data_IF_059381531565
#
_entry.id   IF_059381531565
#
_cell.length_a   1.000
_cell.length_b   1.000
_cell.length_c   1.000
_cell.angle_alpha   90.00
_cell.angle_beta   90.00
_cell.angle_gamma   90.00
#
_symmetry.space_group_name_H-M   'P 1'
#
loop_
_entity.id
_entity.type
_entity.pdbx_description
1 polymer ?
#
# COMPACT_ATOMS: atom_id res chain seq x y z
N UNK A 1 7.70 26.24 14.11
CA UNK A 1 7.25 24.75 15.29
C UNK A 1 6.63 23.62 14.20
N UNK A 2 5.66 24.16 13.93
CA UNK A 2 4.83 23.20 13.37
C UNK A 2 5.49 22.26 12.20
N UNK A 3 6.42 23.22 11.04
CA UNK A 3 6.97 22.96 10.16
C UNK A 3 8.29 21.53 10.19
N UNK A 4 8.80 21.67 11.16
CA UNK A 4 9.81 21.00 11.67
C UNK A 4 8.89 19.65 12.23
N UNK A 5 7.75 19.60 12.88
CA UNK A 5 7.33 18.96 13.53
C UNK A 5 6.51 17.38 12.35
N UNK A 6 5.81 18.71 11.14
CA UNK A 6 5.90 17.73 10.28
C UNK A 6 6.67 17.20 9.41
N UNK A 7 7.73 17.92 8.96
CA UNK A 7 8.73 16.82 8.65
C UNK A 7 9.50 16.08 9.13
N UNK A 8 9.58 15.83 10.43
CA UNK A 8 9.95 14.91 10.96
C UNK A 8 9.09 13.79 11.45
N UNK A 9 7.55 13.70 10.76
CA UNK A 9 6.99 12.66 10.71
C UNK A 9 6.62 11.91 9.66
N UNK A 10 7.27 13.20 8.45
CA UNK A 10 7.49 12.21 7.32
C UNK A 10 8.66 11.61 7.19
N UNK A 11 9.83 12.18 7.59
CA UNK A 11 10.86 11.32 7.74
C UNK A 11 10.81 10.03 8.05
N UNK A 12 10.15 10.17 9.64
CA UNK A 12 9.94 8.88 10.20
C UNK A 12 9.36 7.61 9.61
N UNK A 13 7.87 7.93 9.07
CA UNK A 13 7.40 6.96 8.34
C UNK A 13 8.31 6.78 6.77
N UNK A 14 8.96 7.76 6.40
CA UNK A 14 9.77 7.13 5.20
C UNK A 14 10.92 6.38 5.93
N UNK A 15 11.22 6.43 6.84
CA UNK A 15 11.94 5.23 7.65
C UNK A 15 11.49 4.15 7.93
N UNK A 16 10.14 4.25 8.47
CA UNK A 16 9.52 2.64 8.81
C UNK A 16 9.40 2.63 7.34
N UNK A 17 8.71 2.79 6.24
CA UNK A 17 8.39 2.17 5.06
C UNK A 17 9.86 1.46 4.61
N UNK A 18 10.91 2.01 4.53
CA UNK A 18 12.09 1.54 4.15
C UNK A 18 12.71 -0.06 5.04
N UNK A 19 12.39 0.17 6.13
CA UNK A 19 12.23 -0.91 7.07
C UNK A 19 11.69 -1.80 6.86
N UNK A 20 10.31 -1.74 6.73
CA UNK A 20 9.26 -2.63 6.02
C UNK A 20 9.31 -3.39 5.04
N UNK A 21 9.71 -2.29 3.70
CA UNK A 21 10.64 -2.86 2.66
C UNK A 21 11.91 -4.07 2.89
N UNK A 22 12.55 -3.75 3.79
CA UNK A 22 14.06 -4.66 4.11
C UNK A 22 13.55 -5.61 4.65
N UNK A 23 12.44 -5.78 5.79
CA UNK A 23 11.90 -6.72 6.54
C UNK A 23 11.22 -7.80 5.76
N UNK A 24 10.48 -7.32 4.94
CA UNK A 24 9.55 -7.80 3.55
C UNK A 24 10.37 -8.98 2.82
N UNK A 25 11.60 -7.95 2.33
CA UNK A 25 12.88 -8.37 1.08
C UNK A 25 13.79 -9.51 1.86
N UNK A 26 13.47 -9.18 3.23
CA UNK A 26 14.45 -10.28 3.89
C UNK A 26 13.97 -11.61 4.02
N UNK A 27 12.73 -11.50 4.36
CA UNK A 27 11.56 -12.68 4.83
C UNK A 27 10.75 -13.08 3.73
N UNK A 28 11.39 -12.80 2.06
CA UNK A 28 10.24 -13.17 0.71
C UNK A 28 9.99 -14.28 1.10
N UNK A 29 10.86 -15.45 1.64
CA UNK A 29 10.59 -16.71 1.15
C UNK A 29 9.77 -17.48 2.45
N UNK A 30 8.65 -16.43 3.78
CA UNK A 30 8.23 -16.71 4.62
C UNK A 30 6.48 -17.09 3.86
N UNK A 31 6.10 -17.87 4.41
CA UNK A 31 4.79 -18.40 3.93
C UNK A 31 3.75 -17.11 3.82
N UNK A 32 3.60 -16.43 5.02
CA UNK A 32 3.01 -15.54 4.74
C UNK A 32 2.87 -14.14 3.58
N UNK A 33 4.35 -13.81 2.93
CA UNK A 33 4.66 -12.92 1.97
C UNK A 33 4.53 -13.99 1.19
N UNK A 34 4.64 -14.93 0.94
CA UNK A 34 4.82 -15.53 -0.41
C UNK A 34 2.66 -15.87 -0.80
N UNK A 35 1.94 -15.80 0.44
CA UNK A 35 0.78 -16.19 0.19
C UNK A 35 0.08 -14.82 0.01
N UNK A 36 0.67 -13.63 0.29
CA UNK A 36 0.01 -12.43 0.53
C UNK A 36 -0.05 -11.45 -0.81
N UNK A 37 0.83 -12.48 -1.75
CA UNK A 37 1.02 -11.89 -3.25
C UNK A 37 1.89 -10.43 -3.14
N UNK A 38 3.24 -11.06 -3.78
CA UNK A 38 4.35 -9.98 -3.83
C UNK A 38 4.31 -8.59 -4.58
N UNK A 39 3.63 -9.21 -5.70
CA UNK A 39 3.27 -8.51 -7.06
C UNK A 39 1.92 -7.25 -6.53
N UNK A 40 1.24 -7.61 -5.21
CA UNK A 40 0.92 -6.49 -5.00
C UNK A 40 1.17 -5.74 -3.95
N UNK A 41 2.10 -5.71 -3.00
CA UNK A 41 2.83 -5.78 -2.01
C UNK A 41 3.88 -4.29 -2.31
N UNK A 42 4.46 -4.67 -3.39
CA UNK A 42 5.83 -3.70 -3.68
C UNK A 42 5.00 -2.77 -4.46
N UNK A 43 4.29 -2.17 -5.13
CA UNK A 43 3.39 -1.43 -5.54
C UNK A 43 3.11 -0.83 -4.45
N UNK A 44 2.47 -1.37 -3.32
CA UNK A 44 1.72 -0.43 -2.39
C UNK A 44 3.25 0.70 -1.41
N UNK A 45 4.04 -0.30 -1.13
CA UNK A 45 5.21 0.22 -0.33
C UNK A 45 5.40 1.30 -1.62
N UNK A 46 5.99 1.51 -2.42
CA UNK A 46 6.58 2.11 -3.60
C UNK A 46 5.72 3.52 -3.32
N UNK A 47 3.99 3.25 -3.38
CA UNK A 47 3.33 4.32 -3.55
C UNK A 47 3.26 5.18 -2.44
N UNK A 48 3.17 4.18 -1.05
CA UNK A 48 3.37 4.78 0.34
C UNK A 48 5.05 5.31 0.50
N UNK A 49 6.34 5.35 -0.30
CA UNK A 49 7.42 5.69 -0.35
C UNK A 49 6.98 7.59 -0.96
N UNK A 50 6.62 7.18 -2.03
CA UNK A 50 6.34 8.07 -2.86
C UNK A 50 5.46 9.41 -2.15
N UNK A 51 4.67 9.27 -1.68
CA UNK A 51 3.32 10.08 -0.66
C UNK A 51 4.60 10.64 0.47
N UNK A 52 5.32 9.52 1.23
CA UNK A 52 6.20 10.20 2.49
C UNK A 52 7.48 11.17 1.79
N UNK A 53 7.42 11.00 0.52
CA UNK A 53 8.91 11.99 -0.07
C UNK A 53 8.00 13.18 -0.60
N UNK A 54 6.55 13.41 -0.74
CA UNK A 54 5.97 14.34 -1.26
C UNK A 54 5.40 15.25 0.39
N UNK A 55 5.27 14.37 1.01
CA UNK A 55 5.03 15.69 2.45
C UNK A 55 6.58 15.97 3.47
N UNK A 56 7.09 15.52 2.99
CA UNK A 56 9.12 16.02 3.17
C UNK A 56 8.94 17.28 2.23
N UNK A 57 8.61 17.17 1.21
CA UNK A 57 8.90 18.05 -0.03
C UNK A 57 8.06 18.89 0.10
N UNK A 58 6.74 19.34 0.66
CA UNK A 58 5.68 20.13 1.11
C UNK A 58 6.18 21.00 1.70
N UNK A 59 6.71 21.28 2.72
CA UNK A 59 7.10 22.17 3.74
C UNK A 59 8.59 23.22 3.24
N UNK A 60 9.07 22.91 1.97
CA UNK A 60 10.25 23.72 0.98
C UNK A 60 10.01 24.55 1.04
N UNK A 61 10.45 25.66 0.42
CA UNK A 61 10.70 26.69 -0.31
C UNK A 61 9.83 26.49 -1.81
N UNK A 62 8.59 27.59 -2.04
CA UNK A 62 8.05 27.20 -3.24
C UNK A 62 9.58 27.53 -4.33
N UNK A 63 9.62 26.63 -5.38
CA UNK A 63 10.11 26.79 -6.38
C UNK A 63 9.16 26.30 -7.44
N UNK A 64 9.63 26.35 -8.90
CA UNK A 64 8.69 25.66 -9.80
C UNK A 64 9.03 24.22 -10.06
N UNK A 65 10.20 23.54 -9.45
CA UNK A 65 10.22 22.52 -9.55
C UNK A 65 9.89 21.84 -7.98
N UNK A 66 9.83 22.13 -7.09
CA UNK A 66 8.81 21.90 -5.71
C UNK A 66 7.86 21.96 -5.84
N UNK A 67 6.99 22.70 -6.40
CA UNK A 67 5.47 22.57 -6.71
C UNK A 67 4.63 21.32 -7.75
N UNK A 68 5.70 21.40 -9.17
CA UNK A 68 5.70 20.51 -9.85
C UNK A 68 5.58 18.80 -9.13
N UNK A 69 6.91 18.84 -8.25
CA UNK A 69 7.21 17.26 -7.43
C UNK A 69 6.18 16.94 -6.61
N UNK A 70 5.84 18.32 -5.95
CA UNK A 70 4.68 17.85 -4.39
C UNK A 70 3.47 17.10 -5.41
N UNK A 71 3.15 17.73 -6.82
CA UNK A 71 1.87 17.14 -7.14
C UNK A 71 1.96 15.65 -7.84
N UNK A 72 3.20 15.39 -8.31
CA UNK A 72 3.24 14.39 -8.93
C UNK A 72 3.62 13.14 -7.56
N UNK A 73 4.51 13.74 -6.95
CA UNK A 73 4.92 12.39 -5.81
C UNK A 73 3.81 11.63 -4.91
N UNK A 74 2.49 12.76 -4.80
CA UNK A 74 1.21 12.90 -3.87
C UNK A 74 0.20 11.94 -5.00
N UNK A 75 0.37 12.47 -6.55
CA UNK A 75 -0.65 11.79 -6.99
C UNK A 75 -0.47 10.40 -7.41
N UNK A 76 1.09 10.10 -7.89
CA UNK A 76 1.44 8.91 -8.37
C UNK A 76 1.62 8.06 -7.11
N UNK A 77 1.77 8.60 -5.95
CA UNK A 77 1.82 7.78 -4.05
C UNK A 77 0.66 7.42 -4.30
N UNK A 78 -0.39 7.97 -4.30
CA UNK A 78 -1.56 7.89 -4.07
C UNK A 78 -2.19 6.63 -4.74
N UNK A 79 -2.35 6.84 -5.94
CA UNK A 79 -2.50 6.19 -7.23
C UNK A 79 -1.75 4.42 -6.74
N UNK A 80 -0.81 4.15 -7.04
CA UNK A 80 0.02 2.98 -6.37
C UNK A 80 -0.32 2.75 -4.94
N UNK A 81 -0.96 3.48 -4.44
CA UNK A 81 -0.88 2.79 -3.08
C UNK A 81 -3.02 2.32 -3.16
N UNK A 82 -3.35 3.14 -3.83
CA UNK A 82 -5.11 3.00 -3.59
C UNK A 82 -5.34 1.40 -4.41
N UNK A 83 -5.06 2.03 -5.89
CA UNK A 83 -5.18 1.20 -6.93
C UNK A 83 -5.18 -0.75 -6.56
N UNK A 84 -3.94 -1.32 -6.31
CA UNK A 84 -3.40 -2.76 -5.72
C UNK A 84 -4.50 -3.02 -4.75
N UNK A 85 -4.61 -2.13 -3.84
CA UNK A 85 -5.42 -2.33 -2.86
C UNK A 85 -7.38 -2.44 -3.10
N UNK A 86 -7.41 -1.79 -3.65
CA UNK A 86 -9.14 -2.02 -4.93
C UNK A 86 -8.88 -3.15 -5.40
N UNK A 87 -8.03 -3.50 -5.98
CA UNK A 87 -7.86 -4.49 -7.14
C UNK A 87 -8.04 -6.13 -6.24
N UNK A 88 -7.47 -6.09 -5.15
CA UNK A 88 -6.84 -7.15 -3.79
C UNK A 88 -7.92 -7.43 -3.33
N UNK A 89 -8.80 -6.47 -3.06
CA UNK A 89 -10.28 -6.65 -2.28
C UNK A 89 -10.99 -7.34 -3.47
N UNK A 90 -11.34 -6.40 -4.20
CA UNK A 90 -12.34 -6.82 -5.51
C UNK A 90 -11.80 -8.48 -5.40
N UNK A 91 -10.69 -9.03 -5.99
CA UNK A 91 -10.25 -10.22 -6.09
C UNK A 91 -10.82 -11.00 -5.07
N UNK A 92 -10.68 -10.86 -3.10
CA UNK A 92 -11.13 -11.63 -2.69
C UNK A 92 -12.71 -11.39 -2.02
N UNK A 93 -13.47 -10.48 -2.82
CA UNK A 93 -14.56 -9.86 -2.33
C UNK A 93 -14.94 -11.02 -3.86
N UNK A 94 -14.91 -11.60 -4.84
CA UNK A 94 -14.79 -12.18 -5.79
C UNK A 94 -14.81 -13.77 -5.49
N UNK A 95 -13.67 -14.13 -4.57
CA UNK A 95 -13.57 -15.53 -4.33
C UNK A 95 -14.38 -15.81 -3.21
N UNK A 96 -14.78 -14.69 -1.92
CA UNK A 96 -15.98 -15.34 -0.85
C UNK A 96 -17.48 -15.60 -1.42
N UNK A 97 -17.40 -14.77 -2.53
CA UNK A 97 -18.61 -14.56 -3.39
C UNK A 97 -18.85 -15.61 -3.94
N UNK A 98 -17.73 -16.68 -4.29
CA UNK A 98 -18.00 -17.88 -5.12
C UNK A 98 -17.73 -19.12 -4.24
N UNK A 99 -16.80 -18.78 -2.91
CA UNK A 99 -17.21 -20.00 -1.71
C UNK A 99 -18.92 -19.88 -1.25
N UNK A 100 -19.64 -18.96 -1.10
CA UNK A 100 -20.63 -18.95 -0.33
C UNK A 100 -21.30 -19.63 -1.67
N UNK A 101 -21.05 -19.62 -2.95
CA UNK A 101 -21.75 -20.58 -4.01
C UNK A 101 -21.99 -22.21 -3.82
N UNK A 102 -20.31 -22.12 -3.27
CA UNK A 102 -19.56 -23.49 -3.17
C UNK A 102 -20.22 -23.84 -2.03
N UNK A 103 -20.91 -24.12 -1.46
CA UNK A 103 -21.29 -24.25 0.00
C UNK A 103 -22.20 -25.55 -0.45
N UNK A 104 -21.33 -27.15 -0.52
CA UNK A 104 -21.69 -28.10 -0.56
C UNK A 104 -23.76 -28.22 0.35
N UNK A 105 -24.72 -27.99 -0.36
CA UNK A 105 -25.97 -28.31 0.25
C UNK A 105 -26.06 -30.15 0.65
N UNK A 106 -26.02 -30.23 2.27
CA UNK A 106 -26.35 -31.29 2.46
C UNK A 106 -27.57 -32.03 2.14
N UNK A 107 -27.74 -32.97 0.83
CA UNK A 107 -28.83 -33.31 0.69
C UNK A 107 -29.22 -34.09 1.60
N UNK A 108 -30.30 -33.74 2.62
CA UNK A 108 -31.16 -34.13 3.29
C UNK A 108 -31.50 -36.27 2.60
N UNK A 109 -31.39 -37.28 2.90
CA UNK A 109 -31.52 -38.72 2.37
C UNK A 109 -33.22 -38.83 2.58
N UNK A 110 -33.52 -38.13 3.76
CA UNK A 110 -34.94 -38.79 4.08
C UNK A 110 -36.11 -37.44 3.78
N UNK A 111 -36.08 -36.81 2.62
CA UNK A 111 -37.21 -36.37 1.90
C UNK A 111 -37.71 -36.74 0.82
#
# INVERSE_FOLDING_TARGET
GYTYAAQGVGVAVALAVLAVVGITYRNREAKVVKNSQRRFLMPVLCGFFLVTAGAVVYPLTPSKASCVAREWLVLLGYTLGIVPLLVKVAAINKLSKAAEKMRRVGIDPNK
#
